data_IF_174895407271
#
_entry.id   IF_174895407271
#
_cell.length_a   1.000
_cell.length_b   1.000
_cell.length_c   1.000
_cell.angle_alpha   90.00
_cell.angle_beta   90.00
_cell.angle_gamma   90.00
#
_symmetry.space_group_name_H-M   'P 1'
#
loop_
_entity.id
_entity.type
_entity.pdbx_description
1 polymer ?
#
# COMPACT_ATOMS: atom_id res chain seq x y z
N UNK A 1 34.12 -2.70 3.78
CA UNK A 1 32.80 -2.55 4.72
C UNK A 1 31.77 -2.75 3.92
N UNK A 2 31.20 -4.35 3.82
CA UNK A 2 29.91 -3.86 3.55
C UNK A 2 29.07 -3.71 4.56
N UNK A 3 27.95 -2.53 3.93
CA UNK A 3 27.67 -2.12 5.70
C UNK A 3 26.92 -2.69 6.19
N UNK A 4 26.31 -2.90 7.28
CA UNK A 4 25.85 -4.16 8.43
C UNK A 4 24.00 -3.67 8.34
N UNK A 5 23.83 -3.32 7.17
CA UNK A 5 22.29 -2.56 6.51
C UNK A 5 22.02 -3.30 5.36
N UNK A 6 23.01 -3.99 4.68
CA UNK A 6 23.31 -5.03 3.53
C UNK A 6 23.07 -6.09 4.12
N UNK A 7 23.77 -6.74 5.01
CA UNK A 7 23.85 -8.00 5.89
C UNK A 7 22.04 -8.28 6.22
N UNK A 8 21.83 -7.52 6.71
CA UNK A 8 20.20 -8.05 7.20
C UNK A 8 19.37 -7.88 6.34
N UNK A 9 18.94 -7.09 5.39
CA UNK A 9 18.15 -6.91 4.27
C UNK A 9 18.64 -8.21 2.95
N UNK A 10 19.69 -8.36 3.03
CA UNK A 10 20.09 -9.99 2.44
C UNK A 10 19.39 -11.02 2.97
N UNK A 11 19.79 -10.96 4.62
CA UNK A 11 19.24 -11.92 5.07
C UNK A 11 17.94 -12.44 5.61
N UNK A 12 17.38 -11.78 4.82
CA UNK A 12 15.32 -11.47 4.77
C UNK A 12 14.88 -12.16 3.48
N UNK A 13 15.80 -11.66 2.26
CA UNK A 13 15.38 -12.44 1.32
C UNK A 13 16.07 -13.02 0.46
N UNK A 14 17.79 -13.57 1.04
CA UNK A 14 18.50 -14.98 0.48
C UNK A 14 17.34 -15.62 1.20
N UNK A 15 17.69 -16.87 0.08
CA UNK A 15 16.94 -18.04 0.21
C UNK A 15 17.94 -18.70 0.87
N UNK A 16 17.95 -19.27 2.68
CA UNK A 16 18.70 -19.36 3.33
C UNK A 16 18.38 -21.07 3.55
N UNK A 17 18.85 -22.38 3.67
CA UNK A 17 18.38 -23.70 3.79
C UNK A 17 17.70 -23.89 4.95
N UNK A 18 17.46 -22.97 5.73
CA UNK A 18 16.29 -23.39 6.82
C UNK A 18 15.38 -22.64 6.88
N UNK A 19 14.87 -21.38 5.85
CA UNK A 19 14.15 -20.60 5.17
C UNK A 19 13.33 -21.72 3.89
N UNK A 20 14.16 -22.19 3.21
CA UNK A 20 13.23 -23.19 2.38
C UNK A 20 12.95 -24.38 3.07
N UNK A 21 13.84 -24.99 3.92
CA UNK A 21 12.66 -25.93 4.79
C UNK A 21 11.61 -25.89 5.61
N UNK A 22 11.59 -24.24 6.02
CA UNK A 22 10.24 -24.29 6.68
C UNK A 22 9.24 -23.64 5.77
N UNK A 23 9.72 -23.21 4.62
CA UNK A 23 8.65 -22.85 3.34
C UNK A 23 8.59 -24.47 2.85
N UNK A 24 8.80 -25.34 2.44
CA UNK A 24 8.61 -26.31 2.20
C UNK A 24 7.81 -27.35 3.06
N UNK A 25 7.61 -27.45 4.36
CA UNK A 25 7.34 -27.89 5.36
C UNK A 25 5.97 -27.09 5.42
N UNK A 26 5.63 -25.74 5.49
CA UNK A 26 4.61 -25.21 5.60
C UNK A 26 3.52 -25.54 4.50
N UNK A 27 4.00 -25.20 3.40
CA UNK A 27 3.56 -25.68 1.92
C UNK A 27 3.12 -27.07 2.01
N UNK A 28 3.75 -27.87 2.13
CA UNK A 28 3.76 -29.68 2.08
C UNK A 28 1.96 -29.65 3.21
N UNK A 29 2.44 -29.14 4.31
CA UNK A 29 1.08 -29.45 5.49
C UNK A 29 -0.22 -28.43 4.53
N UNK A 30 -0.47 -27.20 4.11
CA UNK A 30 -1.24 -26.39 3.64
C UNK A 30 -1.88 -26.63 2.29
N UNK A 31 -0.82 -28.14 1.40
CA UNK A 31 -1.63 -28.78 0.32
C UNK A 31 -2.42 -29.88 1.34
N UNK A 32 -2.00 -31.01 2.27
CA UNK A 32 -2.66 -31.91 2.86
C UNK A 32 -4.16 -31.34 3.20
N UNK A 33 -4.20 -30.14 3.57
CA UNK A 33 -5.01 -29.49 4.77
C UNK A 33 -6.59 -29.02 3.41
N UNK A 34 -6.04 -28.70 2.25
CA UNK A 34 -6.87 -28.45 1.18
C UNK A 34 -7.87 -29.62 0.91
N UNK A 35 -7.27 -30.86 1.45
CA UNK A 35 -8.23 -32.41 1.26
C UNK A 35 -8.46 -33.31 2.20
N UNK A 36 -7.88 -33.21 3.00
CA UNK A 36 -8.29 -33.55 4.66
C UNK A 36 -9.96 -33.34 5.54
N UNK A 37 -9.79 -33.90 6.04
CA UNK A 37 -10.93 -33.82 7.10
C UNK A 37 -11.08 -32.48 7.96
N UNK A 38 -11.21 -31.99 8.47
CA UNK A 38 -11.43 -30.89 9.72
C UNK A 38 -11.76 -32.15 10.48
N UNK A 39 -11.43 -32.01 12.12
CA UNK A 39 -11.75 -32.33 13.12
C UNK A 39 -12.90 -31.49 13.91
N UNK A 40 -12.72 -30.29 13.48
CA UNK A 40 -13.97 -29.38 13.34
C UNK A 40 -14.62 -29.06 12.38
N UNK A 41 -16.10 -29.72 11.79
CA UNK A 41 -16.90 -29.85 10.87
C UNK A 41 -16.93 -28.22 10.37
N UNK A 42 -17.74 -27.57 11.52
CA UNK A 42 -17.75 -25.87 11.30
C UNK A 42 -16.78 -25.02 10.60
N UNK A 43 -15.48 -25.34 11.03
CA UNK A 43 -14.50 -24.75 10.53
C UNK A 43 -13.77 -24.83 9.20
N UNK A 44 -14.47 -26.14 8.91
CA UNK A 44 -13.85 -26.75 7.79
C UNK A 44 -13.02 -25.90 6.26
N UNK A 45 -15.18 -25.33 5.83
CA UNK A 45 -14.80 -24.35 5.07
C UNK A 45 -13.92 -23.15 4.52
N UNK A 46 -13.57 -22.88 6.02
CA UNK A 46 -12.51 -21.75 6.14
C UNK A 46 -11.26 -22.26 5.66
N UNK A 47 -11.13 -23.29 6.48
CA UNK A 47 -9.45 -23.52 6.43
C UNK A 47 -9.23 -24.07 4.93
N UNK A 48 -10.49 -24.90 4.42
CA UNK A 48 -9.99 -25.16 2.99
C UNK A 48 -9.70 -24.21 2.09
N UNK A 49 -10.64 -23.00 1.92
CA UNK A 49 -10.95 -21.74 1.36
C UNK A 49 -9.37 -20.96 1.66
N UNK A 50 -8.74 -20.93 2.65
CA UNK A 50 -7.86 -20.24 2.67
C UNK A 50 -6.39 -21.29 2.51
N UNK A 51 -6.59 -22.77 2.90
CA UNK A 51 -5.26 -23.33 2.45
C UNK A 51 -5.69 -23.58 0.85
N UNK A 52 -6.06 -23.25 -0.30
CA UNK A 52 -6.19 -23.18 -0.95
C UNK A 52 -6.19 -21.99 -2.08
N UNK A 53 -5.95 -20.25 -1.32
CA UNK A 53 -5.37 -19.53 -1.23
C UNK A 53 -4.40 -19.43 -1.32
N UNK A 54 -3.68 -19.77 -0.15
CA UNK A 54 -1.87 -20.37 0.14
C UNK A 54 -1.70 -20.92 -0.92
N UNK A 55 -2.25 -22.02 -1.13
CA UNK A 55 -1.33 -22.47 -2.42
C UNK A 55 -1.49 -22.35 -3.65
N UNK A 56 -2.46 -21.36 -4.16
CA UNK A 56 -2.51 -20.61 -5.53
C UNK A 56 -1.44 -19.65 -5.31
N UNK A 57 -1.73 -18.78 -4.45
CA UNK A 57 -0.42 -18.01 -4.58
C UNK A 57 1.13 -18.49 -4.24
N UNK A 58 1.12 -19.67 -3.59
CA UNK A 58 2.83 -20.23 -3.32
C UNK A 58 3.50 -20.67 -5.13
N UNK A 59 1.93 -21.19 -6.13
CA UNK A 59 2.05 -21.03 -7.34
C UNK A 59 3.02 -19.65 -7.97
N UNK A 60 2.54 -18.51 -7.54
CA UNK A 60 3.05 -16.84 -8.02
C UNK A 60 4.48 -17.12 -7.21
N UNK A 61 4.58 -16.92 -6.08
CA UNK A 61 5.98 -17.11 -5.28
C UNK A 61 7.05 -17.94 -6.08
N UNK A 62 6.57 -18.99 -6.66
CA UNK A 62 7.73 -20.05 -7.19
C UNK A 62 8.06 -19.84 -8.62
N UNK A 63 6.97 -18.75 -8.89
CA UNK A 63 7.74 -18.85 -10.33
C UNK A 63 8.89 -17.93 -10.92
N UNK A 64 9.21 -18.67 -11.98
CA UNK A 64 10.38 -18.14 -12.05
C UNK A 64 10.18 -16.92 -13.33
N UNK A 65 9.40 -17.03 -14.69
CA UNK A 65 9.02 -16.75 -15.52
C UNK A 65 7.60 -16.34 -15.76
N UNK A 66 7.44 -14.96 -16.57
CA UNK A 66 6.01 -15.37 -16.79
C UNK A 66 5.50 -15.12 -18.36
N UNK A 67 4.89 -16.12 -18.93
CA UNK A 67 4.97 -16.52 -20.51
C UNK A 67 3.43 -16.75 -20.70
N UNK A 68 2.51 -16.06 -19.88
CA UNK A 68 1.31 -15.34 -20.16
C UNK A 68 0.50 -14.17 -20.50
N UNK A 69 -0.59 -14.95 -21.42
CA UNK A 69 -0.91 -13.53 -22.40
C UNK A 69 -1.41 -12.69 -21.48
N UNK A 70 -1.85 -11.58 -21.61
CA UNK A 70 -2.70 -10.72 -21.56
C UNK A 70 -3.92 -10.79 -20.27
N UNK A 71 -4.88 -11.87 -21.18
CA UNK A 71 -6.25 -12.39 -20.78
C UNK A 71 -5.87 -13.37 -19.71
N UNK A 72 -5.18 -13.93 -19.70
CA UNK A 72 -4.14 -15.45 -18.57
C UNK A 72 -3.67 -14.73 -16.96
N UNK A 73 -3.20 -13.28 -17.07
CA UNK A 73 -2.80 -12.44 -16.20
C UNK A 73 -3.70 -11.73 -16.02
N UNK A 74 -4.91 -11.32 -16.67
CA UNK A 74 -6.20 -10.36 -16.10
C UNK A 74 -7.19 -11.51 -15.48
N UNK A 75 -7.19 -12.75 -15.88
CA UNK A 75 -7.66 -13.73 -15.02
C UNK A 75 -7.24 -14.48 -13.68
N UNK A 76 -6.20 -14.61 -13.82
CA UNK A 76 -5.39 -14.88 -12.79
C UNK A 76 -5.63 -13.64 -11.41
N UNK A 77 -5.29 -12.45 -11.75
CA UNK A 77 -5.49 -10.89 -11.36
C UNK A 77 -7.21 -11.07 -10.35
N UNK A 78 -8.15 -11.49 -11.70
CA UNK A 78 -9.43 -11.08 -11.49
C UNK A 78 -9.63 -12.48 -9.93
N UNK A 79 -8.97 -13.86 -10.43
CA UNK A 79 -9.24 -14.63 -9.39
C UNK A 79 -9.07 -14.61 -7.81
N UNK A 80 -7.87 -14.01 -7.84
CA UNK A 80 -7.33 -13.55 -6.69
C UNK A 80 -8.03 -12.21 -5.74
N UNK A 81 -8.68 -11.91 -6.42
CA UNK A 81 -9.67 -11.01 -5.48
C UNK A 81 -11.42 -11.04 -5.84
N UNK A 82 -11.72 -12.61 -6.38
CA UNK A 82 -12.82 -12.35 -6.70
C UNK A 82 -13.85 -12.62 -5.44
N UNK A 83 -13.51 -13.11 -4.61
CA UNK A 83 -14.28 -12.83 -3.11
C UNK A 83 -14.54 -11.68 -2.78
N UNK A 84 -13.46 -10.83 -2.88
CA UNK A 84 -13.80 -9.64 -2.16
C UNK A 84 -15.22 -8.82 -3.20
N UNK A 85 -15.40 -8.84 -4.38
CA UNK A 85 -16.11 -8.27 -5.53
C UNK A 85 -17.44 -7.81 -4.54
N UNK A 86 -17.97 -6.88 -4.92
CA UNK A 86 -19.16 -6.18 -4.05
C UNK A 86 -20.22 -7.73 -4.27
N UNK A 87 -20.70 -8.26 -5.28
CA UNK A 87 -21.48 -9.26 -6.01
C UNK A 87 -21.02 -10.45 -5.00
N UNK A 88 -19.38 -11.02 -4.36
CA UNK A 88 -19.28 -12.24 -3.78
C UNK A 88 -19.09 -11.83 -2.16
N UNK A 89 -18.81 -10.38 -2.23
CA UNK A 89 -18.49 -10.38 -0.56
C UNK A 89 -19.48 -10.90 0.79
N UNK A 90 -20.93 -10.81 -0.05
CA UNK A 90 -21.57 -11.15 0.91
C UNK A 90 -21.73 -12.91 1.35
N UNK A 91 -20.86 -13.92 0.93
CA UNK A 91 -20.26 -15.14 1.13
C UNK A 91 -18.77 -15.07 1.54
N UNK A 92 -17.97 -14.18 1.53
CA UNK A 92 -16.53 -13.98 1.89
C UNK A 92 -16.52 -13.82 3.23
N UNK A 93 -15.24 -14.30 3.68
CA UNK A 93 -14.81 -14.06 5.26
C UNK A 93 -14.05 -13.08 5.21
N UNK A 94 -14.06 -12.46 4.49
CA UNK A 94 -13.28 -10.84 5.31
C UNK A 94 -14.41 -10.04 4.87
N UNK A 95 -15.83 -10.79 5.38
CA UNK A 95 -16.84 -9.95 5.81
C UNK A 95 -17.42 -10.08 7.31
N UNK A 96 -17.30 -9.11 8.05
CA UNK A 96 -17.15 -9.09 9.72
C UNK A 96 -19.03 -10.28 9.62
N UNK A 97 -19.97 -9.77 8.67
CA UNK A 97 -21.57 -10.26 9.31
C UNK A 97 -21.30 -11.84 8.46
N UNK A 98 -21.03 -11.98 7.27
CA UNK A 98 -20.48 -13.68 7.28
C UNK A 98 -19.90 -14.43 8.69
N UNK A 99 -18.86 -13.62 8.57
CA UNK A 99 -18.15 -14.40 9.52
C UNK A 99 -18.63 -14.68 10.79
N UNK A 100 -19.15 -13.91 11.08
CA UNK A 100 -19.63 -13.76 12.94
C UNK A 100 -20.65 -14.89 12.43
N UNK A 101 -21.76 -14.95 11.21
CA UNK A 101 -22.76 -16.06 10.88
C UNK A 101 -22.21 -17.40 10.82
N UNK A 102 -21.35 -17.69 10.02
CA UNK A 102 -20.71 -18.94 10.04
C UNK A 102 -20.04 -19.59 11.03
N UNK A 103 -19.00 -18.50 11.76
CA UNK A 103 -17.94 -18.83 12.55
C UNK A 103 -18.47 -18.82 14.22
N UNK A 104 -19.70 -17.89 14.48
CA UNK A 104 -19.77 -17.77 15.79
C UNK A 104 -19.42 -16.35 16.68
N UNK A 105 -18.84 -17.19 17.79
CA UNK A 105 -18.17 -16.31 18.90
C UNK A 105 -16.64 -16.06 17.80
N UNK A 106 -16.37 -16.96 17.00
CA UNK A 106 -14.91 -16.84 16.08
C UNK A 106 -14.79 -15.77 15.14
N UNK A 107 -15.70 -15.57 14.41
CA UNK A 107 -16.25 -14.71 13.38
C UNK A 107 -15.19 -13.66 13.25
N UNK A 108 -15.01 -12.79 14.22
CA UNK A 108 -14.19 -11.80 14.26
C UNK A 108 -12.61 -12.23 14.15
N UNK A 109 -12.15 -13.13 14.94
CA UNK A 109 -10.98 -13.37 14.79
C UNK A 109 -10.88 -13.71 13.50
N UNK A 110 -11.38 -14.35 13.19
CA UNK A 110 -11.34 -15.55 11.74
C UNK A 110 -11.37 -14.51 10.25
N UNK A 111 -12.07 -13.34 10.43
CA UNK A 111 -12.62 -12.69 9.37
C UNK A 111 -10.68 -11.85 9.58
N UNK A 112 -10.64 -11.13 10.67
CA UNK A 112 -9.02 -10.36 10.85
C UNK A 112 -7.74 -11.40 10.09
N UNK A 113 -7.81 -12.61 10.75
CA UNK A 113 -6.81 -14.21 9.96
C UNK A 113 -7.31 -13.88 8.69
N UNK A 114 -8.39 -13.58 7.88
CA UNK A 114 -8.66 -13.87 6.64
C UNK A 114 -7.81 -12.54 5.91
N UNK A 115 -8.15 -11.39 6.66
CA UNK A 115 -7.42 -10.37 6.43
C UNK A 115 -5.84 -10.05 5.76
N UNK A 116 -5.60 -10.10 7.01
CA UNK A 116 -4.02 -10.41 7.23
C UNK A 116 -3.12 -11.79 6.13
N UNK A 117 -3.81 -12.60 6.01
CA UNK A 117 -3.41 -13.38 4.81
C UNK A 117 -3.65 -13.40 3.61
N UNK A 118 -4.15 -12.34 3.48
CA UNK A 118 -4.59 -11.43 2.12
C UNK A 118 -2.88 -10.64 1.36
N UNK A 119 -2.62 -10.64 2.84
CA UNK A 119 -1.29 -9.83 2.52
C UNK A 119 -0.23 -10.98 1.22
N UNK A 120 -0.58 -12.01 1.36
CA UNK A 120 0.80 -13.02 0.36
C UNK A 120 0.44 -13.05 -0.86
N UNK A 121 -0.66 -12.31 -1.35
CA UNK A 121 -0.53 -11.58 -2.57
C UNK A 121 0.62 -10.69 -2.96
N UNK A 122 1.00 -9.91 -1.93
CA UNK A 122 1.92 -9.05 -2.09
C UNK A 122 3.74 -9.88 -1.74
N UNK A 123 3.44 -10.72 -1.24
CA UNK A 123 4.30 -11.14 -0.66
C UNK A 123 5.08 -12.38 -2.06
N UNK A 124 4.40 -12.72 -2.32
CA UNK A 124 4.60 -13.82 -3.64
C UNK A 124 4.98 -12.99 -5.10
N UNK A 125 4.45 -11.85 -5.17
CA UNK A 125 4.96 -11.04 -6.19
C UNK A 125 6.13 -10.37 -6.22
N UNK A 126 6.50 -9.97 -4.77
CA UNK A 126 7.90 -9.50 -4.50
C UNK A 126 8.34 -10.28 -4.44
N UNK A 127 8.15 -11.48 -4.36
CA UNK A 127 9.20 -12.83 -3.71
C UNK A 127 10.13 -12.74 -2.31
N UNK A 128 8.99 -11.95 -1.86
CA UNK A 128 9.21 -11.97 0.15
C UNK A 128 9.12 -13.58 0.44
N UNK A 129 9.51 -14.41 0.56
CA UNK A 129 9.78 -15.73 1.03
C UNK A 129 9.84 -16.07 2.52
N UNK A 130 9.84 -15.15 3.18
CA UNK A 130 10.34 -15.30 4.56
C UNK A 130 8.69 -14.08 5.22
N UNK A 131 8.10 -13.24 4.33
CA UNK A 131 7.00 -13.30 5.04
C UNK A 131 5.76 -13.78 4.42
N UNK A 132 6.42 -14.58 3.23
CA UNK A 132 5.27 -15.85 2.96
C UNK A 132 5.04 -16.72 3.87
N UNK A 133 6.36 -17.34 3.99
CA UNK A 133 6.64 -18.25 4.99
C UNK A 133 5.69 -17.86 6.42
N UNK A 134 6.05 -17.06 6.74
CA UNK A 134 5.96 -16.31 8.37
C UNK A 134 4.15 -16.34 8.42
N UNK A 135 3.74 -15.67 7.34
CA UNK A 135 2.42 -15.91 6.96
C UNK A 135 1.33 -17.23 6.58
N UNK A 136 2.27 -18.03 6.19
CA UNK A 136 1.88 -19.90 6.47
C UNK A 136 1.67 -20.51 7.76
N UNK A 137 3.14 -19.76 8.18
CA UNK A 137 2.93 -20.19 9.48
C UNK A 137 2.64 -19.64 10.51
N UNK A 138 1.65 -18.65 10.46
CA UNK A 138 0.21 -18.18 11.19
C UNK A 138 -0.99 -18.67 11.00
N UNK A 139 -0.92 -19.23 9.49
CA UNK A 139 -2.34 -19.81 9.41
C UNK A 139 -2.18 -21.74 9.86
N UNK A 140 -1.24 -22.15 9.96
CA UNK A 140 -0.68 -23.59 10.63
C UNK A 140 -1.12 -24.05 11.98
N UNK A 141 -0.68 -22.12 12.46
CA UNK A 141 -0.56 -22.32 13.84
C UNK A 141 -2.27 -22.49 14.48
N UNK A 142 -2.43 -21.47 13.79
CA UNK A 142 -4.37 -21.09 14.33
C UNK A 142 -5.02 -22.68 13.58
N UNK A 143 -4.71 -23.21 12.69
CA UNK A 143 -5.46 -24.85 11.97
C UNK A 143 -4.91 -25.61 12.86
N UNK A 144 -3.63 -25.60 13.72
CA UNK A 144 -3.00 -26.92 14.37
C UNK A 144 -4.23 -26.87 15.93
N UNK A 145 -4.23 -25.66 16.23
CA UNK A 145 -5.39 -25.52 17.14
C UNK A 145 -6.72 -25.80 17.54
N UNK A 146 -7.31 -26.24 16.24
CA UNK A 146 -8.40 -27.15 16.01
C UNK A 146 -8.37 -28.36 15.38
N UNK A 147 -7.25 -29.06 15.14
CA UNK A 147 -6.76 -30.19 15.03
C UNK A 147 -7.59 -31.56 16.28
N UNK A 148 -7.85 -30.87 17.67
CA UNK A 148 -8.01 -31.76 18.54
C UNK A 148 -9.80 -31.99 18.49
N UNK A 149 -10.34 -32.89 19.17
CA UNK A 149 -11.85 -32.81 18.78
C UNK A 149 -12.18 -31.67 20.27
N UNK A 150 -11.67 -31.00 21.00
CA UNK A 150 -12.08 -29.84 21.52
C UNK A 150 -11.62 -28.67 21.31
N UNK A 151 -12.42 -27.56 20.49
CA UNK A 151 -12.92 -26.68 20.47
C UNK A 151 -11.20 -25.60 21.47
N UNK A 152 -10.63 -24.93 20.75
CA UNK A 152 -9.83 -23.62 21.85
C UNK A 152 -10.50 -22.90 22.22
N UNK A 153 -10.36 -21.78 23.10
CA UNK A 153 -11.18 -20.90 23.18
C UNK A 153 -10.74 -19.99 22.21
N UNK A 154 -12.08 -18.81 22.28
CA UNK A 154 -12.08 -17.78 21.13
C UNK A 154 -10.68 -16.79 21.19
N UNK A 155 -10.19 -16.60 23.23
CA UNK A 155 -9.21 -16.05 23.25
C UNK A 155 -8.05 -16.84 23.29
N UNK A 156 -7.72 -18.06 23.04
CA UNK A 156 -6.40 -18.88 22.90
C UNK A 156 -6.05 -18.64 21.22
N UNK A 157 -7.12 -18.36 19.88
CA UNK A 157 -7.18 -17.85 18.91
C UNK A 157 -6.34 -16.72 18.70
N UNK A 158 -7.46 -15.51 19.36
CA UNK A 158 -6.71 -14.30 19.51
C UNK A 158 -5.49 -14.00 19.84
N UNK A 159 -5.06 -14.98 21.47
CA UNK A 159 -3.77 -15.20 21.63
C UNK A 159 -2.36 -15.53 20.56
N UNK A 160 -2.76 -16.29 19.88
CA UNK A 160 -1.77 -16.64 18.35
C UNK A 160 -1.51 -15.16 17.51
N UNK A 161 -2.80 -14.79 17.35
CA UNK A 161 -2.57 -13.79 16.40
C UNK A 161 -2.21 -12.80 17.24
N UNK A 162 -1.93 -12.41 18.94
CA UNK A 162 -1.17 -11.28 19.60
C UNK A 162 0.05 -11.97 19.01
N UNK A 163 0.66 -13.19 19.71
CA UNK A 163 2.14 -13.38 19.42
C UNK A 163 2.66 -13.14 17.97
N UNK A 164 1.99 -13.23 17.23
CA UNK A 164 2.48 -13.65 15.64
C UNK A 164 2.71 -11.46 15.48
N UNK A 165 1.86 -10.68 15.77
CA UNK A 165 2.17 -9.55 16.00
C UNK A 165 3.08 -8.94 16.65
N UNK A 166 3.41 -9.14 18.24
CA UNK A 166 4.39 -9.16 18.98
C UNK A 166 5.88 -9.78 18.68
N UNK A 167 5.66 -11.28 18.50
CA UNK A 167 6.66 -11.83 17.42
C UNK A 167 7.98 -10.89 16.67
N UNK A 168 6.96 -11.09 15.45
CA UNK A 168 7.51 -10.41 14.52
C UNK A 168 7.30 -8.77 13.66
N UNK A 169 7.04 -8.27 14.93
CA UNK A 169 7.09 -6.50 15.37
C UNK A 169 7.68 -5.71 14.44
N UNK A 170 9.44 -6.22 15.35
CA UNK A 170 10.52 -5.65 14.67
C UNK A 170 11.00 -6.03 13.10
N UNK A 171 10.77 -7.02 12.96
CA UNK A 171 11.07 -7.31 11.89
C UNK A 171 10.37 -6.75 10.55
N UNK A 172 8.95 -6.33 10.99
CA UNK A 172 7.93 -6.00 9.57
C UNK A 172 8.07 -4.40 9.70
N UNK A 173 8.38 -3.88 10.84
CA UNK A 173 8.80 -2.49 10.96
C UNK A 173 10.13 -2.05 10.23
N UNK A 174 11.00 -2.72 10.84
CA UNK A 174 12.44 -3.00 9.82
C UNK A 174 12.37 -2.84 8.50
N UNK A 175 11.50 -3.98 7.71
CA UNK A 175 11.71 -4.03 6.53
C UNK A 175 10.52 -3.04 5.96
N UNK A 176 9.60 -2.55 6.62
CA UNK A 176 8.69 -1.20 6.63
C UNK A 176 9.89 0.06 6.26
N UNK A 177 10.71 0.34 7.16
CA UNK A 177 11.94 1.30 7.03
C UNK A 177 12.77 1.05 5.98
N UNK A 178 13.27 0.22 5.55
CA UNK A 178 14.05 -0.53 4.74
C UNK A 178 13.29 0.19 3.29
N UNK A 179 12.08 -0.24 3.23
CA UNK A 179 11.29 0.19 2.34
C UNK A 179 11.03 1.43 1.52
N UNK A 180 11.13 2.01 2.76
CA UNK A 180 10.86 3.86 2.49
C UNK A 180 11.91 3.80 2.42
N UNK A 181 13.16 4.05 2.15
CA UNK A 181 14.27 4.51 2.39
C UNK A 181 15.36 4.11 1.64
N UNK A 182 15.41 3.03 1.46
CA UNK A 182 16.56 1.90 0.37
C UNK A 182 15.90 2.00 -1.03
N UNK A 183 16.89 2.68 -2.05
CA UNK A 183 16.57 2.68 -3.80
C UNK A 183 17.23 1.02 -3.91
N UNK A 184 17.83 0.25 -3.00
CA UNK A 184 18.13 -1.00 -3.90
C UNK A 184 16.96 -1.90 -3.43
N UNK A 185 16.11 -1.05 -2.89
CA UNK A 185 14.13 -2.45 -3.10
C UNK A 185 14.09 -1.64 -3.85
N UNK A 186 13.80 -2.33 -5.38
CA UNK A 186 14.03 -1.43 -6.40
C UNK A 186 12.45 -2.39 -7.22
N UNK A 187 11.71 -3.26 -6.44
CA UNK A 187 10.68 -4.40 -7.47
C UNK A 187 9.61 -3.19 -8.40
N UNK A 188 9.17 -2.17 -7.79
CA UNK A 188 8.44 -1.66 -8.72
C UNK A 188 9.54 -0.98 -9.75
N UNK A 189 10.30 -0.20 -9.40
CA UNK A 189 11.20 0.56 -10.01
C UNK A 189 11.62 -0.34 -11.54
N UNK A 190 12.47 -1.69 -11.15
CA UNK A 190 12.48 -2.40 -12.01
C UNK A 190 11.40 -3.28 -13.14
N UNK A 191 10.16 -2.90 -13.08
CA UNK A 191 8.80 -3.40 -13.83
C UNK A 191 9.00 -1.57 -14.15
N UNK A 192 8.55 -0.87 -13.89
CA UNK A 192 8.54 0.82 -14.77
C UNK A 192 9.86 0.72 -16.02
N UNK A 193 10.98 0.52 -15.28
CA UNK A 193 12.04 0.69 -16.48
C UNK A 193 12.19 -0.57 -17.19
N UNK A 194 11.74 -1.68 -17.44
CA UNK A 194 12.49 -2.62 -17.85
C UNK A 194 11.88 -3.61 -18.38
N UNK A 195 10.32 -2.97 -18.50
CA UNK A 195 8.82 -3.40 -18.95
C UNK A 195 8.61 -2.66 -20.75
N UNK A 196 7.82 -3.58 -21.27
CA UNK A 196 7.62 -2.34 -22.38
C UNK A 196 6.16 -2.15 -22.32
N UNK A 197 5.92 -0.48 -21.76
CA UNK A 197 4.84 -0.36 -21.56
C UNK A 197 4.07 -0.13 -22.23
N UNK A 198 4.03 -0.52 -23.10
CA UNK A 198 2.84 -0.34 -24.43
C UNK A 198 2.27 -1.65 -24.46
N UNK A 199 2.86 -2.64 -23.84
CA UNK A 199 2.13 -4.22 -23.68
C UNK A 199 1.39 -4.01 -22.14
N UNK A 200 0.32 -4.10 -21.98
CA UNK A 200 -0.80 -3.95 -20.78
C UNK A 200 -0.20 -5.05 -19.64
N UNK A 201 0.16 -5.83 -20.32
CA UNK A 201 0.46 -6.81 -19.35
C UNK A 201 1.41 -6.76 -18.02
N UNK A 202 2.06 -6.01 -18.22
CA UNK A 202 2.97 -4.84 -16.97
C UNK A 202 2.23 -4.86 -15.96
N UNK A 203 1.14 -4.53 -15.91
CA UNK A 203 0.07 -3.77 -14.81
C UNK A 203 -0.41 -5.04 -13.89
N UNK A 204 0.12 -6.14 -14.33
CA UNK A 204 -0.12 -7.71 -13.41
C UNK A 204 0.60 -7.95 -12.18
N UNK A 205 2.12 -7.25 -13.35
CA UNK A 205 3.22 -8.15 -12.33
C UNK A 205 3.65 -7.17 -11.16
N UNK A 206 2.55 -6.30 -10.36
CA UNK A 206 2.89 -5.69 -9.35
C UNK A 206 2.12 -6.35 -8.19
N UNK A 207 1.23 -7.19 -8.65
CA UNK A 207 0.25 -8.01 -7.72
C UNK A 207 -0.66 -7.23 -6.73
N UNK A 208 -1.18 -6.50 -7.77
CA UNK A 208 -2.48 -5.25 -7.10
C UNK A 208 -3.24 -5.98 -7.82
N UNK A 209 -4.41 -5.49 -7.29
CA UNK A 209 -5.88 -5.79 -8.15
C UNK A 209 -5.94 -4.32 -9.10
N UNK A 210 -6.31 -4.97 -10.39
CA UNK A 210 -6.26 -4.27 -11.68
C UNK A 210 -7.72 -4.08 -12.01
N UNK A 211 -8.16 -2.96 -12.08
CA UNK A 211 -9.48 -2.11 -12.65
C UNK A 211 -9.36 -1.50 -13.89
N UNK A 212 -10.54 -1.41 -14.15
CA UNK A 212 -10.57 -0.52 -15.57
C UNK A 212 -10.06 0.71 -15.16
N UNK A 213 -10.05 0.95 -14.23
CA UNK A 213 -9.49 2.71 -14.01
C UNK A 213 -8.06 2.21 -14.16
N UNK A 214 -7.09 1.45 -13.88
CA UNK A 214 -5.71 1.30 -14.30
C UNK A 214 -5.45 1.15 -15.49
N UNK A 215 -6.36 0.60 -16.02
CA UNK A 215 -5.92 0.22 -17.66
C UNK A 215 -6.02 1.14 -18.70
N UNK A 216 -7.63 2.14 -18.35
CA UNK A 216 -7.68 3.23 -18.87
C UNK A 216 -7.51 4.18 -18.50
N UNK A 217 -6.64 4.40 -18.18
CA UNK A 217 -5.41 5.53 -17.83
C UNK A 217 -4.18 5.06 -18.79
N UNK A 218 -3.73 3.54 -18.59
CA UNK A 218 -2.78 3.18 -19.07
C UNK A 218 -2.94 3.25 -20.58
N UNK A 219 -4.02 2.79 -21.01
CA UNK A 219 -4.51 2.90 -22.67
C UNK A 219 -4.19 4.60 -23.02
N UNK A 220 -4.98 5.50 -22.19
CA UNK A 220 -5.15 6.52 -22.52
C UNK A 220 -3.80 7.80 -22.37
N UNK A 221 -2.72 7.32 -21.46
CA UNK A 221 -1.26 7.30 -21.39
C UNK A 221 -0.63 6.67 -22.86
N UNK A 222 -0.62 6.04 -23.22
CA UNK A 222 -0.18 4.92 -24.35
C UNK A 222 -0.59 5.67 -25.56
N UNK A 223 -2.11 6.68 -25.84
CA UNK A 223 -2.31 7.17 -26.59
C UNK A 223 -1.18 8.74 -27.47
N UNK A 224 -1.16 8.97 -26.14
CA UNK A 224 -0.55 10.28 -25.98
C UNK A 224 1.18 10.09 -26.34
N UNK A 225 1.74 11.30 -27.21
CA UNK A 225 3.02 11.38 -28.13
C UNK A 225 4.03 11.21 -26.72
N UNK A 226 5.83 11.02 -26.81
CA UNK A 226 6.40 11.05 -26.00
C UNK A 226 6.34 12.48 -25.67
N UNK A 227 7.07 13.17 -26.12
CA UNK A 227 6.78 14.69 -25.75
C UNK A 227 5.88 14.87 -24.84
N UNK A 228 4.31 14.53 -24.95
CA UNK A 228 3.23 15.18 -24.21
C UNK A 228 3.75 14.51 -22.48
N UNK A 229 4.09 13.14 -22.84
CA UNK A 229 4.50 12.77 -21.47
C UNK A 229 5.17 13.31 -21.05
N UNK A 230 6.47 13.83 -21.60
CA UNK A 230 7.73 14.50 -20.78
C UNK A 230 7.77 15.67 -20.27
N UNK A 231 6.70 16.37 -21.22
CA UNK A 231 6.07 17.81 -20.53
C UNK A 231 5.51 17.26 -18.96
N UNK A 232 4.38 16.62 -19.08
CA UNK A 232 3.74 15.79 -17.59
C UNK A 232 4.87 15.57 -16.88
N UNK A 233 5.94 14.85 -17.00
CA UNK A 233 6.79 14.73 -16.37
C UNK A 233 7.41 15.46 -15.68
N UNK A 234 8.15 16.38 -16.56
CA UNK A 234 8.40 17.58 -16.13
C UNK A 234 8.34 18.88 -15.20
N UNK A 235 7.16 18.87 -15.31
CA UNK A 235 6.33 19.88 -14.57
C UNK A 235 6.23 19.32 -13.01
N UNK A 236 5.78 17.70 -13.14
CA UNK A 236 5.47 17.60 -11.76
C UNK A 236 7.02 17.30 -11.05
N UNK A 237 8.08 17.15 -11.83
CA UNK A 237 9.56 16.86 -11.51
C UNK A 237 10.23 18.47 -10.91
N UNK A 238 9.29 19.28 -11.65
CA UNK A 238 10.29 20.18 -11.37
C UNK A 238 9.34 21.34 -10.38
N UNK A 239 8.12 21.02 -10.38
CA UNK A 239 7.69 21.26 -9.03
C UNK A 239 8.10 20.93 -7.60
N UNK A 240 9.10 19.66 -7.50
CA UNK A 240 9.57 18.96 -6.79
C UNK A 240 11.27 19.95 -6.42
N UNK A 241 11.14 20.41 -7.34
CA UNK A 241 12.58 21.18 -7.40
C UNK A 241 12.57 22.59 -6.61
N UNK A 242 11.35 23.18 -7.23
CA UNK A 242 10.70 24.39 -7.14
C UNK A 242 10.69 24.68 -5.43
N UNK A 243 9.62 23.22 -4.68
CA UNK A 243 9.74 23.02 -3.51
C UNK A 243 10.79 23.73 -2.41
N UNK A 244 12.12 23.08 -3.02
CA UNK A 244 13.49 22.83 -2.47
C UNK A 244 14.07 24.63 -2.63
N UNK A 245 13.91 24.93 -3.79
CA UNK A 245 14.29 26.40 -4.06
C UNK A 245 13.30 27.93 -2.79
N UNK A 246 12.10 27.44 -2.83
CA UNK A 246 11.10 28.37 -2.17
C UNK A 246 11.46 28.03 -0.62
N UNK A 247 11.01 26.73 -0.33
CA UNK A 247 12.01 26.39 1.04
C UNK A 247 13.07 26.91 1.41
N UNK A 248 13.97 27.42 0.60
CA UNK A 248 15.50 27.86 0.78
C UNK A 248 16.23 26.94 1.22
N UNK A 249 16.24 25.17 0.64
CA UNK A 249 16.93 23.86 0.76
C UNK A 249 17.52 23.59 0.22
N UNK A 250 18.64 22.72 0.27
CA UNK A 250 19.55 22.67 -0.20
C UNK A 250 19.35 21.29 -0.88
N UNK A 251 19.00 20.44 -2.07
CA UNK A 251 18.64 19.50 -3.23
C UNK A 251 19.77 18.56 -2.97
N UNK A 252 20.47 18.95 -3.05
CA UNK A 252 22.35 18.37 -3.40
C UNK A 252 22.36 17.70 -2.25
N UNK A 253 21.60 17.96 -1.08
CA UNK A 253 22.43 17.03 -0.06
C UNK A 253 21.12 15.79 0.07
N UNK A 254 20.06 15.81 -0.72
CA UNK A 254 19.12 14.57 -0.82
C UNK A 254 19.86 13.62 -2.38
N UNK A 255 19.42 12.26 -1.57
CA UNK A 255 20.04 11.20 -3.21
C UNK A 255 18.58 10.56 -3.57
N UNK A 256 17.75 10.28 -2.61
CA UNK A 256 16.42 10.10 -2.79
C UNK A 256 15.03 10.66 -2.58
N UNK A 257 13.93 10.26 -4.11
CA UNK A 257 13.11 10.70 -3.50
C UNK A 257 12.05 9.55 -3.59
N UNK A 258 10.80 9.86 -2.66
CA UNK A 258 9.97 8.83 -2.81
C UNK A 258 8.71 9.05 -3.70
N UNK A 259 8.57 8.30 -4.60
CA UNK A 259 7.30 8.61 -5.85
C UNK A 259 6.28 7.59 -5.34
N UNK A 260 5.08 8.26 -5.48
CA UNK A 260 3.61 7.48 -4.90
C UNK A 260 2.75 7.84 -6.05
N UNK A 261 1.85 6.79 -6.68
CA UNK A 261 0.94 6.32 -7.75
C UNK A 261 0.28 5.70 -7.76
N UNK A 262 -0.81 5.92 -8.87
CA UNK A 262 -1.67 4.12 -8.75
C UNK A 262 -1.21 3.65 -9.80
N UNK A 263 -1.82 2.36 -10.04
CA UNK A 263 -0.67 2.02 -11.53
C UNK A 263 -1.79 2.51 -12.83
N UNK A 264 -1.31 2.51 -14.05
CA UNK A 264 -1.49 3.31 -14.89
C UNK A 264 -0.95 4.40 -15.34
N UNK A 265 -0.20 5.00 -14.70
CA UNK A 265 0.65 6.35 -14.53
C UNK A 265 2.33 5.76 -15.06
N UNK A 266 2.17 4.38 -14.67
CA UNK A 266 3.95 4.19 -15.15
C UNK A 266 4.84 4.71 -16.72
N UNK A 267 4.26 5.24 -17.48
CA UNK A 267 4.72 5.76 -18.68
C UNK A 267 5.00 7.13 -18.14
N UNK A 268 4.46 7.72 -17.36
CA UNK A 268 5.09 9.32 -16.94
C UNK A 268 5.92 9.13 -15.32
N UNK A 269 5.64 8.11 -15.11
CA UNK A 269 6.86 7.59 -14.36
C UNK A 269 8.30 7.32 -14.61
N UNK A 270 8.06 6.45 -15.40
CA UNK A 270 9.28 6.54 -16.14
C UNK A 270 9.94 7.74 -16.94
N UNK A 271 9.11 8.53 -17.47
CA UNK A 271 9.40 9.74 -17.26
C UNK A 271 10.14 10.81 -16.41
N UNK A 272 9.55 10.42 -15.16
CA UNK A 272 10.08 11.15 -13.88
C UNK A 272 11.09 10.69 -13.30
N UNK A 273 10.90 9.39 -13.76
CA UNK A 273 12.34 8.51 -12.61
C UNK A 273 13.75 9.15 -13.28
N UNK A 274 13.45 9.59 -14.80
CA UNK A 274 14.85 9.53 -15.78
C UNK A 274 15.03 11.19 -15.16
N UNK A 275 14.39 12.04 -15.11
CA UNK A 275 14.42 13.17 -14.54
C UNK A 275 14.67 13.49 -13.11
N UNK A 276 14.34 12.64 -12.25
CA UNK A 276 15.13 12.41 -10.96
C UNK A 276 16.65 12.37 -10.87
N UNK A 277 16.16 11.28 -11.32
CA UNK A 277 18.20 10.92 -11.76
C UNK A 277 19.38 12.20 -12.42
N UNK A 278 19.06 13.01 -13.07
CA UNK A 278 19.22 13.93 -13.62
C UNK A 278 19.67 14.86 -12.70
N UNK A 279 18.36 15.06 -11.52
CA UNK A 279 18.54 15.62 -10.05
C UNK A 279 19.40 15.12 -9.48
N UNK A 280 20.11 14.13 -9.93
CA UNK A 280 20.96 13.03 -8.58
C UNK A 280 19.85 12.47 -7.48
N UNK A 281 18.64 12.16 -8.29
CA UNK A 281 17.83 11.42 -7.29
C UNK A 281 17.44 9.85 -7.70
N UNK A 282 17.82 9.41 -7.02
CA UNK A 282 17.16 7.71 -7.06
C UNK A 282 15.60 7.49 -6.52
N UNK A 283 15.09 7.03 -7.29
CA UNK A 283 13.58 6.48 -6.43
C UNK A 283 13.71 5.47 -5.51
N UNK A 284 12.44 6.20 -4.75
CA UNK A 284 12.35 4.72 -3.99
C UNK A 284 10.37 4.48 -4.56
N UNK A 285 10.42 3.70 -4.64
CA UNK A 285 8.80 3.21 -4.51
C UNK A 285 8.43 2.04 -3.95
N UNK A 286 7.90 1.96 -2.97
CA UNK A 286 7.69 0.81 -2.26
C UNK A 286 5.68 0.56 -2.06
N UNK A 287 5.36 -0.72 -2.13
CA UNK A 287 4.07 -0.93 -2.18
C UNK A 287 3.10 -0.14 -0.63
N UNK A 288 1.83 0.29 -0.88
CA UNK A 288 1.54 0.68 0.52
C UNK A 288 1.43 -0.93 1.53
N UNK A 289 1.32 -0.50 3.18
CA UNK A 289 1.60 -1.59 3.56
C UNK A 289 0.43 -2.51 3.53
N UNK A 290 0.90 -3.79 3.39
CA UNK A 290 -0.18 -4.81 4.29
C UNK A 290 -0.40 -5.87 5.08
N UNK A 291 0.92 -5.98 6.09
CA UNK A 291 0.72 -6.28 7.25
C UNK A 291 -0.03 -5.37 8.22
N UNK A 292 -0.93 -6.22 9.17
CA UNK A 292 -1.53 -5.37 10.17
C UNK A 292 -1.03 -4.18 11.23
N UNK A 293 0.52 -4.28 11.39
CA UNK A 293 1.13 -3.38 12.30
C UNK A 293 1.46 -2.77 11.26
N UNK A 294 1.68 -2.32 10.21
CA UNK A 294 1.78 -1.74 9.63
C UNK A 294 0.32 -0.62 8.85
N UNK A 295 -0.79 -1.60 8.56
CA UNK A 295 -1.44 -0.57 7.86
C UNK A 295 -1.78 0.62 8.98
N UNK A 296 -2.58 1.95 8.31
CA UNK A 296 -2.77 2.72 9.33
C UNK A 296 -4.64 3.65 8.47
N UNK A 297 -5.40 2.22 9.02
CA UNK A 297 -6.81 2.30 8.79
C UNK A 297 -6.65 2.44 7.22
N UNK A 298 -7.52 3.14 6.15
CA UNK A 298 -7.53 2.94 4.81
C UNK A 298 -6.53 3.40 4.20
N UNK A 299 -5.67 3.91 4.97
CA UNK A 299 -4.76 4.64 4.01
C UNK A 299 -3.71 4.10 3.35
N UNK A 300 -4.13 4.54 1.91
CA UNK A 300 -2.68 3.43 0.90
C UNK A 300 -1.83 4.42 0.77
N UNK A 301 -0.35 4.25 0.77
CA UNK A 301 0.69 5.05 0.87
C UNK A 301 1.99 4.16 0.27
N UNK A 302 1.91 5.22 -0.97
CA UNK A 302 3.05 4.09 -2.23
C UNK A 302 2.45 3.35 -3.37
N UNK A 303 2.73 2.82 -4.43
CA UNK A 303 2.06 2.38 -5.56
C UNK A 303 1.01 1.13 -5.08
N UNK A 304 -0.03 1.72 -5.58
CA UNK A 304 -0.90 1.06 -5.46
C UNK A 304 -2.12 0.45 -7.16
N UNK A 305 -2.69 -0.38 -6.95
CA UNK A 305 -3.89 -0.80 -7.69
C UNK A 305 -4.92 -0.20 -7.38
N UNK A 306 -5.93 -1.16 -8.10
CA UNK A 306 -7.85 -0.23 -7.80
C UNK A 306 -8.15 -1.23 -6.55
N UNK A 307 -9.00 -0.52 -6.23
CA UNK A 307 -9.69 -1.05 -5.26
C UNK A 307 -10.73 -2.02 -5.54
N UNK A 308 -10.71 -3.47 -5.00
CA UNK A 308 -11.73 -5.01 -5.49
C UNK A 308 -12.77 -4.67 -4.81
N UNK A 309 -13.24 -3.96 -3.59
CA UNK A 309 -14.02 -3.47 -2.72
C UNK A 309 -14.03 -2.62 -1.44
N UNK A 310 -14.44 -0.77 -1.99
CA UNK A 310 -14.30 -0.32 -0.56
C UNK A 310 -15.22 -0.28 0.89
N UNK A 311 -16.16 -1.39 0.67
CA UNK A 311 -16.51 -2.07 1.96
C UNK A 311 -15.49 -3.24 2.52
N UNK A 312 -15.06 -3.70 1.67
CA UNK A 312 -13.79 -4.43 2.31
C UNK A 312 -13.11 -3.54 3.51
N UNK A 313 -12.16 -2.96 2.75
CA UNK A 313 -11.02 -1.88 3.09
C UNK A 313 -12.01 -1.12 4.38
N UNK A 314 -13.16 -0.36 4.42
CA UNK A 314 -13.78 0.01 5.62
C UNK A 314 -14.22 -0.84 6.72
N UNK A 315 -14.50 -2.54 6.35
CA UNK A 315 -14.93 -3.00 7.36
C UNK A 315 -13.51 -3.22 8.32
N UNK A 316 -11.91 -3.35 7.96
CA UNK A 316 -10.95 -3.63 8.48
C UNK A 316 -10.09 -2.36 8.59
N UNK A 317 -10.38 -1.08 8.49
CA UNK A 317 -9.87 -0.43 9.21
C UNK A 317 -9.61 -0.01 10.52
N UNK A 318 -9.96 -0.90 11.35
CA UNK A 318 -9.19 -0.89 12.64
C UNK A 318 -9.03 -2.25 12.83
N UNK A 319 -8.73 -3.18 12.53
CA UNK A 319 -8.29 -4.58 13.03
C UNK A 319 -7.36 -4.95 13.90
N UNK A 320 -6.55 -3.36 14.08
CA UNK A 320 -5.16 -3.60 15.53
C UNK A 320 -6.00 -3.39 16.47
N UNK A 321 -7.05 -3.23 16.77
CA UNK A 321 -8.33 -3.24 18.03
C UNK A 321 -7.98 -4.63 18.75
N UNK A 322 -8.00 -5.53 18.10
CA UNK A 322 -7.23 -7.04 18.80
C UNK A 322 -6.21 -6.76 20.01
N UNK A 323 -5.25 -5.97 19.52
CA UNK A 323 -3.36 -6.11 20.16
C UNK A 323 -3.10 -4.61 20.10
N UNK A 324 -3.98 -3.67 19.87
CA UNK A 324 -3.46 -1.92 20.06
C UNK A 324 -3.64 -2.00 21.94
N UNK A 325 -2.80 -2.06 22.62
CA UNK A 325 -2.70 -1.58 24.09
C UNK A 325 -1.31 -0.72 23.93
N UNK A 326 -1.38 -0.60 25.42
CA UNK A 326 0.29 0.22 25.85
C UNK A 326 1.58 -0.48 25.55
N UNK A 327 1.70 -2.11 26.01
CA UNK A 327 2.51 -2.19 25.58
C UNK A 327 3.24 -2.53 23.79
N UNK A 328 2.42 -3.05 22.65
CA UNK A 328 2.51 -2.85 21.49
C UNK A 328 2.43 -1.59 21.40
N UNK A 329 2.39 -0.42 21.68
CA UNK A 329 2.53 0.89 21.28
C UNK A 329 3.93 1.11 21.51
N UNK A 330 4.77 0.56 23.16
CA UNK A 330 5.70 1.23 23.34
C UNK A 330 6.58 0.34 22.48
N UNK A 331 6.34 -1.44 22.27
CA UNK A 331 7.21 -1.91 21.01
C UNK A 331 7.52 -1.49 19.85
N UNK A 332 6.20 -1.14 19.14
CA UNK A 332 6.19 -0.51 18.24
C UNK A 332 6.92 0.45 17.60
N UNK A 333 6.96 1.60 19.02
CA UNK A 333 7.39 2.92 18.79
C UNK A 333 8.94 2.73 18.88
N UNK A 334 9.73 1.69 19.79
CA UNK A 334 10.98 1.32 19.81
C UNK A 334 11.72 0.17 18.79
N UNK A 335 10.67 -0.43 18.41
CA UNK A 335 11.23 -0.65 16.80
C UNK A 335 11.47 0.02 16.17
N UNK A 336 10.62 0.97 15.76
CA UNK A 336 10.48 2.17 15.16
C UNK A 336 12.16 2.93 15.19
N UNK A 337 12.23 3.10 15.88
CA UNK A 337 13.61 4.22 16.71
C UNK A 337 14.64 3.45 16.24
N UNK A 338 14.35 1.63 16.67
CA UNK A 338 16.14 1.07 15.97
C UNK A 338 16.05 0.96 14.43
N UNK A 339 14.76 0.56 13.72
CA UNK A 339 14.93 0.45 12.35
C UNK A 339 15.67 1.83 12.02
N UNK A 340 15.13 2.93 12.33
CA UNK A 340 15.22 4.31 11.88
C UNK A 340 17.17 4.54 12.06
N UNK A 341 17.39 3.86 13.71
CA UNK A 341 18.94 4.56 13.98
C UNK A 341 19.93 3.30 12.68
N UNK A 342 19.39 2.25 12.38
CA UNK A 342 19.81 1.19 11.64
C UNK A 342 19.68 1.96 9.88
N UNK A 343 18.98 2.47 9.70
CA UNK A 343 19.19 3.32 8.35
C UNK A 343 19.04 4.63 8.13
N UNK A 344 19.76 5.22 9.16
CA UNK A 344 19.92 6.61 9.39
C UNK A 344 20.37 7.19 8.55
N UNK A 345 21.54 6.39 7.24
CA UNK A 345 22.27 7.16 7.02
C UNK A 345 21.44 7.17 5.59
N UNK A 346 20.76 6.74 5.31
CA UNK A 346 19.76 6.32 4.23
C UNK A 346 18.48 7.47 4.32
N UNK A 347 17.89 7.40 5.48
CA UNK A 347 17.18 8.51 5.85
C UNK A 347 17.42 9.72 5.79
N UNK A 348 18.64 10.18 6.18
CA UNK A 348 19.05 11.53 6.30
C UNK A 348 19.36 12.15 4.88
N UNK A 349 19.31 11.55 3.93
CA UNK A 349 19.64 11.67 2.33
C UNK A 349 18.09 11.58 1.36
N UNK A 350 16.90 11.38 2.36
CA UNK A 350 15.22 11.21 1.85
C UNK A 350 14.94 12.17 1.83
N UNK A 351 14.66 13.19 -0.24
CA UNK A 351 14.35 13.91 -0.04
C UNK A 351 13.11 14.59 -0.11
N UNK A 352 11.94 13.42 0.31
CA UNK A 352 10.55 13.77 0.71
C UNK A 352 9.68 13.02 -0.37
N UNK A 353 8.32 12.66 -0.70
CA UNK A 353 7.60 12.37 -1.58
C UNK A 353 7.13 13.48 -2.69
N UNK A 354 7.06 12.53 -4.00
CA UNK A 354 6.41 12.93 -5.06
C UNK A 354 5.24 11.95 -5.73
N UNK A 355 4.17 13.02 -5.48
CA UNK A 355 2.77 12.05 -5.62
C UNK A 355 1.95 12.25 -6.68
N UNK A 356 1.52 11.36 -7.40
CA UNK A 356 0.24 11.24 -8.39
C UNK A 356 -0.69 10.99 -7.93
N UNK A 357 -1.80 11.43 -7.41
CA UNK A 357 -3.54 11.34 -7.10
C UNK A 357 -4.21 11.01 -8.06
N UNK A 358 -5.03 10.53 -7.71
CA UNK A 358 -6.48 10.22 -8.69
C UNK A 358 -7.64 11.21 -8.28
N UNK A 359 -8.79 11.20 -9.15
CA UNK A 359 -9.93 11.44 -8.65
C UNK A 359 -10.54 11.65 -9.76
N UNK A 360 -11.98 11.42 -9.44
CA UNK A 360 -13.42 10.80 -10.09
C UNK A 360 -14.02 9.44 -10.12
N UNK A 361 -13.28 9.14 -8.89
CA UNK A 361 -14.12 7.91 -8.01
C UNK A 361 -15.63 8.26 -7.80
N UNK A 362 -16.48 6.94 -8.22
CA UNK A 362 -18.22 7.11 -7.79
C UNK A 362 -18.14 7.25 -5.79
N UNK A 363 -18.85 8.11 -5.71
CA UNK A 363 -18.97 8.33 -3.92
C UNK A 363 -19.69 7.17 -3.53
N UNK A 364 -18.48 6.42 -2.40
CA UNK A 364 -19.14 5.16 -1.63
C UNK A 364 -19.61 5.30 -0.52
N UNK A 365 -20.92 4.57 -0.08
CA UNK A 365 -21.80 4.73 0.70
C UNK A 365 -21.29 3.61 1.77
N UNK A 366 -20.53 3.73 2.68
CA UNK A 366 -20.04 2.30 3.70
C UNK A 366 -21.32 2.23 4.50
N UNK A 367 -21.50 0.49 4.88
CA UNK A 367 -22.08 0.30 5.78
C UNK A 367 -21.47 -0.13 7.36
N UNK A 368 -21.57 0.36 8.16
CA UNK A 368 -21.26 0.32 9.34
C UNK A 368 -21.51 -1.17 9.90
N UNK A 369 -20.75 -2.22 10.26
CA UNK A 369 -20.95 -3.53 10.67
C UNK A 369 -20.38 -3.81 12.13
N UNK A 370 -21.67 -4.57 12.75
CA UNK A 370 -21.41 -4.38 14.42
C UNK A 370 -20.03 -5.50 14.58
N UNK A 371 -19.89 -6.69 13.80
CA UNK A 371 -19.26 -7.30 14.03
C UNK A 371 -17.79 -7.40 13.50
N UNK A 372 -17.64 -5.74 12.90
CA UNK A 372 -16.30 -5.59 12.37
C UNK A 372 -15.98 -5.20 13.91
N UNK A 373 -14.13 -5.06 14.01
CA UNK A 373 -13.40 -4.61 15.14
C UNK A 373 -13.25 -3.16 15.31
N UNK A 374 -13.82 -2.47 15.99
CA UNK A 374 -13.71 -0.91 16.58
C UNK A 374 -12.98 -0.71 17.75
N UNK A 375 -12.20 0.57 18.13
CA UNK A 375 -11.40 0.39 18.45
C UNK A 375 -12.15 1.27 19.67
N UNK A 376 -11.69 1.07 20.76
CA UNK A 376 -12.44 1.63 22.14
C UNK A 376 -12.06 3.10 22.36
N UNK A 377 -12.55 3.79 23.28
CA UNK A 377 -12.05 5.06 23.49
C UNK A 377 -10.50 5.43 23.86
N UNK A 378 -9.88 4.42 24.91
CA UNK A 378 -9.38 4.16 25.48
C UNK A 378 -7.83 3.68 24.37
N UNK A 379 -8.33 2.84 23.20
CA UNK A 379 -7.33 2.80 21.80
C UNK A 379 -7.40 3.23 21.10
N UNK A 380 -8.47 4.38 20.78
CA UNK A 380 -8.30 5.41 19.81
C UNK A 380 -7.28 6.82 20.61
N UNK A 381 -7.04 6.88 21.94
CA UNK A 381 -5.75 7.63 22.58
C UNK A 381 -4.67 7.51 22.74
N UNK A 382 -4.86 5.82 22.62
CA UNK A 382 -3.22 5.30 21.95
C UNK A 382 -2.59 5.53 20.58
N UNK A 383 -3.87 5.55 19.67
CA UNK A 383 -3.53 5.56 18.61
C UNK A 383 -3.49 6.64 18.23
N UNK A 384 -3.69 7.86 18.54
CA UNK A 384 -3.34 8.94 18.62
C UNK A 384 -1.82 9.69 18.90
N UNK A 385 -1.45 8.73 20.03
CA UNK A 385 -0.20 9.30 20.82
C UNK A 385 0.90 8.19 20.47
N UNK A 386 0.41 7.08 19.57
CA UNK A 386 1.08 6.50 18.68
C UNK A 386 1.72 7.00 17.38
N UNK A 387 0.82 7.45 16.52
CA UNK A 387 0.63 8.46 15.91
C UNK A 387 1.85 9.74 15.93
N UNK A 388 1.65 10.50 16.87
CA UNK A 388 2.49 11.61 17.13
C UNK A 388 3.63 11.18 17.45
N UNK A 389 3.98 10.29 18.21
CA UNK A 389 5.37 10.08 18.68
C UNK A 389 6.06 9.20 17.65
N UNK A 390 5.12 8.23 16.45
CA UNK A 390 6.02 7.72 15.21
C UNK A 390 6.32 8.88 14.28
N UNK A 391 5.31 10.34 14.07
CA UNK A 391 5.75 10.89 13.42
C UNK A 391 6.95 12.22 14.08
N UNK A 392 7.45 12.55 15.43
CA UNK A 392 8.32 12.53 15.94
C UNK A 392 9.99 11.66 15.73
N UNK A 393 9.38 10.32 15.99
CA UNK A 393 10.28 9.37 15.58
C UNK A 393 10.69 9.82 13.71
N UNK A 394 9.88 9.54 13.37
CA UNK A 394 10.46 10.22 11.66
C UNK A 394 11.14 11.62 11.36
N UNK A 395 10.44 12.53 11.88
CA UNK A 395 11.13 13.30 11.75
C UNK A 395 12.79 13.80 12.21
N UNK A 396 12.84 13.06 13.74
CA UNK A 396 14.22 12.76 13.84
C UNK A 396 15.55 12.67 12.33
N UNK A 397 14.82 11.47 11.76
CA UNK A 397 15.84 10.84 10.72
C UNK A 397 15.15 11.52 9.74
N UNK A 398 14.45 11.77 9.47
CA UNK A 398 13.92 12.68 7.99
C UNK A 398 13.19 13.69 8.14
N UNK A 399 14.38 14.70 8.10
CA UNK A 399 13.88 16.27 8.90
C UNK A 399 12.75 17.05 7.74
N UNK A 400 12.05 17.52 8.33
CA UNK A 400 11.02 18.29 7.14
C UNK A 400 11.35 19.47 6.51
N UNK A 401 12.21 20.19 7.13
CA UNK A 401 12.88 21.51 6.99
C UNK A 401 13.61 21.18 5.62
N UNK A 402 14.27 19.94 5.82
CA UNK A 402 15.12 19.76 4.94
C UNK A 402 14.39 19.14 3.26
N UNK A 403 13.40 18.75 3.14
CA UNK A 403 12.86 18.11 2.17
C UNK A 403 11.62 19.38 1.24
N UNK A 404 11.35 18.23 0.83
CA UNK A 404 10.43 18.95 -0.43
C UNK A 404 9.16 17.99 -0.58
N UNK A 405 8.19 18.18 -1.32
CA UNK A 405 7.03 17.59 -2.05
C UNK A 405 6.79 18.17 -3.40
N UNK A 406 6.09 17.38 -4.23
CA UNK A 406 5.13 17.68 -5.40
C UNK A 406 3.71 16.72 -4.72
N UNK A 407 2.81 17.46 -5.54
CA UNK A 407 1.65 17.14 -5.52
C UNK A 407 1.05 17.07 -6.91
N UNK A 408 0.28 16.09 -8.18
CA UNK A 408 -0.10 16.47 -9.63
C UNK A 408 -1.17 15.10 -8.94
N UNK A 409 -2.28 15.81 -9.96
CA UNK A 409 -3.74 14.94 -9.64
C UNK A 409 -4.12 14.59 -10.97
N UNK A 410 -4.64 13.60 -11.60
CA UNK A 410 -5.59 12.89 -12.97
C UNK A 410 -6.37 12.69 -12.46
N UNK A 411 -7.58 12.46 -13.25
CA UNK A 411 -9.05 11.99 -12.96
C UNK A 411 -8.76 10.34 -13.79
N UNK A 412 -9.18 9.02 -13.51
CA UNK A 412 -9.54 8.23 -13.92
C UNK A 412 -10.56 7.92 -14.26
N UNK A 413 -10.77 7.02 -15.57
CA UNK A 413 -11.85 6.21 -16.05
C UNK A 413 -13.38 6.05 -15.53
N UNK A 414 -13.39 6.26 -14.35
CA UNK A 414 -14.77 5.99 -13.63
C UNK A 414 -15.55 7.80 -13.11
N UNK A 415 -14.93 8.43 -13.84
CA UNK A 415 -15.31 9.71 -13.85
C UNK A 415 -16.19 10.38 -14.55
N UNK A 416 -16.76 9.32 -15.69
CA UNK A 416 -17.65 8.82 -17.01
C UNK A 416 -16.73 9.06 -18.26
N UNK A 417 -18.26 8.98 -19.08
CA UNK A 417 -17.17 9.47 -20.50
C UNK A 417 -16.86 9.89 -20.95
N UNK A 418 -16.58 11.50 -20.46
CA UNK A 418 -15.66 12.26 -20.68
C UNK A 418 -14.19 12.14 -20.17
N UNK A 419 -14.38 10.69 -19.37
CA UNK A 419 -12.90 10.83 -19.21
C UNK A 419 -11.64 11.47 -19.85
N UNK A 420 -11.51 11.31 -21.05
CA UNK A 420 -10.55 11.63 -21.76
C UNK A 420 -10.37 12.88 -22.46
N UNK A 421 -11.40 13.86 -21.98
CA UNK A 421 -11.07 15.53 -22.88
C UNK A 421 -10.83 16.26 -21.35
N UNK A 422 -11.20 15.57 -19.94
CA UNK A 422 -11.38 16.14 -18.93
C UNK A 422 -9.85 15.81 -18.91
N UNK A 423 -9.12 14.44 -18.71
CA UNK A 423 -7.57 14.19 -18.93
C UNK A 423 -6.86 14.88 -19.33
N UNK A 424 -7.04 15.51 -21.15
CA UNK A 424 -6.49 16.26 -21.71
C UNK A 424 -6.74 17.69 -21.58
N UNK A 425 -7.82 17.97 -21.05
CA UNK A 425 -8.04 19.47 -20.23
C UNK A 425 -7.07 19.57 -18.85
N UNK A 426 -6.71 18.61 -18.18
CA UNK A 426 -6.39 18.83 -16.94
C UNK A 426 -4.57 18.50 -16.98
N UNK A 427 -4.40 17.55 -18.43
CA UNK A 427 -2.71 17.90 -18.57
C UNK A 427 -2.77 19.45 -18.88
N UNK A 428 -3.22 20.19 -19.67
CA UNK A 428 -2.78 21.49 -20.05
C UNK A 428 -2.96 22.08 -18.63
N UNK A 429 -4.38 22.32 -17.93
CA UNK A 429 -3.73 22.76 -17.01
C UNK A 429 -2.67 22.72 -15.92
N UNK A 430 -2.37 21.10 -15.71
CA UNK A 430 -1.41 20.27 -15.32
C UNK A 430 0.43 21.53 -15.80
N UNK A 431 0.28 21.77 -17.10
CA UNK A 431 1.65 21.88 -18.04
C UNK A 431 1.49 23.40 -18.33
N UNK A 432 0.74 24.56 -17.70
CA UNK A 432 0.74 25.75 -17.32
C UNK A 432 1.88 26.24 -17.38
N UNK A 433 2.76 27.72 -18.24
CA UNK A 433 3.37 28.66 -17.43
C UNK A 433 3.45 28.99 -15.91
N UNK A 434 4.25 28.13 -15.03
CA UNK A 434 3.78 28.59 -13.80
C UNK A 434 4.10 29.82 -13.20
N UNK A 435 5.43 30.55 -14.55
CA UNK A 435 6.05 31.69 -13.90
C UNK A 435 5.10 32.61 -13.79
N UNK A 436 4.21 32.76 -15.06
CA UNK A 436 2.48 33.36 -15.21
C UNK A 436 1.52 33.41 -14.54
N UNK A 437 1.55 32.28 -13.94
CA UNK A 437 0.55 31.82 -12.87
C UNK A 437 0.68 32.45 -11.49
N UNK A 438 1.97 32.29 -11.25
CA UNK A 438 2.57 32.79 -10.10
C UNK A 438 2.23 34.58 -10.11
N UNK A 439 2.83 34.73 -10.98
CA UNK A 439 2.33 36.43 -11.19
C UNK A 439 0.88 37.00 -11.07
N UNK A 440 0.31 36.10 -12.00
CA UNK A 440 -1.62 36.50 -11.93
C UNK A 440 -1.89 36.36 -10.09
N UNK A 441 -1.46 35.06 -9.57
CA UNK A 441 -2.19 34.74 -8.74
C UNK A 441 -0.97 36.32 -7.32
N UNK A 442 0.04 36.70 -7.42
CA UNK A 442 0.60 37.72 -6.79
C UNK A 442 -0.48 38.93 -6.59
N UNK A 443 -0.73 39.34 -8.11
CA UNK A 443 -1.73 40.28 -7.80
C UNK A 443 -2.66 40.32 -7.27
N UNK A 444 -3.58 38.96 -7.58
CA UNK A 444 -4.54 38.22 -7.00
C UNK A 444 -4.79 38.97 -5.70
N UNK A 445 -3.44 38.01 -4.93
CA UNK A 445 -3.58 38.41 -3.16
C UNK A 445 -3.27 39.71 -3.25
N UNK A 446 -2.44 40.23 -3.83
CA UNK A 446 -2.06 42.20 -3.86
C UNK A 446 -3.34 43.08 -3.63
N UNK A 447 -4.32 42.12 -4.57
CA UNK A 447 -5.94 42.98 -4.62
C UNK A 447 -6.50 42.56 -3.04
N UNK A 448 -6.31 41.25 -3.01
CA UNK A 448 -7.60 40.78 -2.11
C UNK A 448 -6.91 41.65 -0.35
N UNK A 449 -5.10 41.62 -0.24
CA UNK A 449 -5.05 42.46 0.73
C UNK A 449 -4.97 43.78 1.25
N UNK A 450 -5.69 44.15 -0.26
CA UNK A 450 -6.00 45.84 -0.23
C UNK A 450 -7.92 45.75 0.41
N UNK A 451 -8.40 44.94 0.54
CA UNK A 451 -9.50 44.60 0.38
C UNK A 451 -10.22 44.24 2.35
N UNK A 452 -11.26 44.58 3.01
CA UNK A 452 -11.88 44.41 4.10
C UNK A 452 -13.05 43.03 3.87
N UNK A 453 -13.86 43.46 2.77
CA UNK A 453 -14.43 42.17 1.93
C UNK A 453 -14.11 41.46 1.06
N UNK A 454 -14.71 40.08 1.23
CA UNK A 454 -14.35 39.24 -0.73
C UNK A 454 -15.68 38.88 -0.58
N UNK A 455 -16.61 39.09 -1.31
CA UNK A 455 -18.28 38.37 -2.28
C UNK A 455 -17.83 37.52 -3.39
N UNK A 456 -18.20 36.44 -2.93
CA UNK A 456 -18.14 35.27 -3.80
C UNK A 456 -19.66 34.69 -4.32
N UNK A 457 -19.95 35.30 -6.12
CA UNK A 457 -21.22 35.01 -6.24
C UNK A 457 -20.61 33.88 -7.13
N UNK A 458 -21.62 32.92 -6.73
CA UNK A 458 -21.69 31.39 -7.69
C UNK A 458 -22.67 30.86 -6.67
N UNK A 459 -23.76 29.54 -7.56
CA UNK A 459 -24.70 29.27 -7.37
C UNK A 459 -24.84 28.61 -5.29
N UNK A 460 -23.76 28.71 -5.11
CA UNK A 460 -24.22 27.56 -3.63
C UNK A 460 -23.23 28.47 -2.65
N UNK A 461 -22.45 29.35 -3.23
CA UNK A 461 -20.87 30.45 -2.29
C UNK A 461 -21.54 31.93 -1.74
N UNK A 462 -21.31 32.10 -0.63
CA UNK A 462 -21.36 32.75 0.77
C UNK A 462 -20.78 33.98 0.22
N UNK A 463 -20.25 35.06 0.92
CA UNK A 463 -19.44 36.09 1.38
C UNK A 463 -18.55 35.58 2.83
N UNK A 464 -17.09 35.88 2.61
CA UNK A 464 -16.25 35.71 3.47
C UNK A 464 -15.21 37.14 3.86
N UNK A 465 -15.04 37.32 5.41
CA UNK A 465 -14.43 38.07 5.92
C UNK A 465 -12.70 37.71 5.14
N UNK A 466 -11.79 38.87 5.00
CA UNK A 466 -10.59 38.80 4.79
C UNK A 466 -9.89 39.04 6.06
#
# INVERSE_FOLDING_TARGET
MLSTNKVITERKNVLDELLMERYDLAKNRICEICTEKSAQPDFEDFFKRMAEFLKKTAVILERQTTDQTEEELMQENRDLYEELFPENYGSCYGNPSYAAEKLGAYGKVFCLLYAELRGVIAYAYEKKWWDYTVAAELFLEVYAAFEDSELPSVKSVEDILKSYVNDYCQDMIEQRVAEAVDPELDFAVRIIMDSDLSDLRYLYFYGEYVSANERGVAEFLNSLSQEQIDSMAETYTEGYRIGFINGRKDITKKKTVNIRYNLGFERMVRSAVLKFREMGLEPVIYRHATHIVNKRGNARIGFTGGVANPQYDYDHRQDQALFLDSDFVQRKLRSMQNAYENYKELSAVHGGPACIETFGEEPFAQETKTDAWVLSEAQQKLQVDLDNESGQIVNRYIKGDERSFTIIAYPIPEIGEKFSEIFAEIVKINTLDYKLYERIQQTVIETLDTCQWVEIKGCKIGRAHV
#
